data_IF_326551839827
#
_entry.id   IF_326551839827
#
_cell.length_a   1.000
_cell.length_b   1.000
_cell.length_c   1.000
_cell.angle_alpha   90.00
_cell.angle_beta   90.00
_cell.angle_gamma   90.00
#
_symmetry.space_group_name_H-M   'P 1'
#
loop_
_entity.id
_entity.type
_entity.pdbx_description
1 polymer ?
#
# COMPACT_ATOMS: atom_id res chain seq x y z
N UNK A 1 30.98 3.98 -7.12
CA UNK A 1 32.04 4.44 -6.07
C UNK A 1 32.64 5.70 -6.23
N UNK A 2 33.06 6.23 -7.17
CA UNK A 2 33.33 7.74 -8.41
C UNK A 2 32.28 8.71 -7.73
N UNK A 3 30.80 8.31 -8.35
CA UNK A 3 29.73 9.43 -8.14
C UNK A 3 29.62 9.96 -6.35
N UNK A 4 29.76 8.65 -5.52
CA UNK A 4 30.00 9.03 -4.16
C UNK A 4 30.76 10.02 -3.89
N UNK A 5 32.33 9.77 -4.12
CA UNK A 5 32.93 10.58 -3.99
C UNK A 5 32.77 12.07 -4.34
N UNK A 6 32.32 12.31 -5.37
CA UNK A 6 31.88 13.57 -5.95
C UNK A 6 30.84 13.75 -5.60
N UNK A 7 30.20 13.61 -4.94
CA UNK A 7 28.77 14.00 -3.87
C UNK A 7 29.33 14.67 -2.85
N UNK A 8 30.18 13.99 -2.35
CA UNK A 8 31.23 14.39 -0.92
C UNK A 8 32.17 15.56 -1.20
N UNK A 9 32.42 15.52 -2.22
CA UNK A 9 33.42 16.99 -2.50
C UNK A 9 32.53 17.93 -3.56
N UNK A 10 31.51 17.51 -3.61
CA UNK A 10 30.58 19.06 -4.15
C UNK A 10 30.08 19.59 -2.63
N UNK A 11 29.25 18.65 -1.51
CA UNK A 11 28.72 19.07 -0.56
C UNK A 11 30.02 19.97 0.54
N UNK A 12 31.32 19.44 0.58
CA UNK A 12 31.98 20.11 1.30
C UNK A 12 32.34 21.57 0.72
N UNK A 13 32.53 21.26 -0.53
CA UNK A 13 32.62 22.53 -1.53
C UNK A 13 31.62 23.77 -0.96
N UNK A 14 30.17 23.23 -1.08
CA UNK A 14 29.20 23.92 -0.94
C UNK A 14 29.32 24.55 0.59
N UNK A 15 29.31 24.04 1.72
CA UNK A 15 29.54 24.39 3.01
C UNK A 15 30.91 25.41 3.19
N UNK A 16 31.96 25.98 2.20
CA UNK A 16 32.79 26.40 2.40
C UNK A 16 32.33 27.96 1.76
N UNK A 17 31.54 28.28 0.57
CA UNK A 17 31.06 29.36 0.03
C UNK A 17 29.85 30.13 0.68
N UNK A 18 29.64 30.85 1.74
CA UNK A 18 28.63 30.97 2.62
C UNK A 18 28.42 32.09 2.87
N UNK A 19 28.79 32.86 2.43
CA UNK A 19 29.14 34.43 2.89
C UNK A 19 27.49 35.38 2.91
N UNK A 20 26.31 34.95 2.54
CA UNK A 20 25.36 34.85 2.75
C UNK A 20 24.87 34.41 3.77
N UNK A 21 25.02 33.19 4.16
CA UNK A 21 24.65 32.33 5.33
C UNK A 21 24.68 32.80 6.51
N UNK A 22 25.65 33.62 6.99
CA UNK A 22 26.19 34.63 8.12
C UNK A 22 24.51 35.39 8.55
N UNK A 23 23.84 35.92 7.56
CA UNK A 23 23.22 36.98 7.75
C UNK A 23 21.58 36.15 7.94
N UNK A 24 21.49 35.09 7.22
CA UNK A 24 20.86 34.26 7.40
C UNK A 24 20.39 33.07 8.57
N UNK A 25 22.01 33.10 9.00
CA UNK A 25 22.01 32.46 10.72
C UNK A 25 21.65 33.15 11.65
N UNK A 26 22.52 34.97 11.35
CA UNK A 26 21.70 35.89 12.55
C UNK A 26 20.22 35.83 12.78
N UNK A 27 19.81 36.00 11.62
CA UNK A 27 18.00 36.08 11.72
C UNK A 27 17.43 35.24 12.56
N UNK A 28 17.95 33.73 11.62
CA UNK A 28 17.32 31.95 12.06
C UNK A 28 18.12 32.38 13.70
N UNK A 29 18.78 32.67 14.05
CA UNK A 29 19.32 32.77 15.63
C UNK A 29 18.32 33.73 16.97
N UNK A 30 18.02 34.87 16.22
CA UNK A 30 16.99 35.72 16.54
C UNK A 30 15.54 35.03 16.59
N UNK A 31 15.02 34.65 15.59
CA UNK A 31 14.20 33.88 15.37
C UNK A 31 13.92 32.87 16.12
N UNK A 32 14.87 31.92 16.30
CA UNK A 32 14.72 30.91 17.61
C UNK A 32 14.74 31.66 19.31
N UNK A 33 15.45 32.58 19.63
CA UNK A 33 15.02 33.43 20.72
C UNK A 33 13.85 33.86 20.74
N UNK A 34 13.17 34.14 19.91
CA UNK A 34 11.94 34.60 19.78
C UNK A 34 10.96 33.73 19.60
N UNK A 35 11.27 32.37 19.48
CA UNK A 35 10.56 30.84 19.35
C UNK A 35 10.14 30.71 20.63
N UNK A 36 11.35 30.68 21.51
CA UNK A 36 11.76 29.86 22.80
C UNK A 36 11.56 28.95 22.65
N UNK A 37 12.42 27.99 24.11
CA UNK A 37 12.45 26.74 24.35
C UNK A 37 11.74 26.54 25.71
N UNK A 38 10.39 25.81 25.99
CA UNK A 38 9.98 24.60 25.50
C UNK A 38 9.05 25.21 24.49
N UNK A 39 8.57 24.70 23.74
CA UNK A 39 7.26 25.11 22.72
C UNK A 39 6.25 23.96 23.12
N UNK A 40 4.95 24.77 23.12
CA UNK A 40 4.37 23.89 23.54
C UNK A 40 3.13 23.40 22.32
N UNK A 41 2.51 22.21 21.97
CA UNK A 41 1.40 22.08 20.79
C UNK A 41 -0.06 21.96 21.45
N UNK A 42 -0.37 22.93 20.40
CA UNK A 42 -1.65 23.43 20.47
C UNK A 42 -2.81 22.79 18.93
N UNK A 43 -4.08 22.84 19.15
CA UNK A 43 -4.74 23.31 17.93
C UNK A 43 -5.41 24.38 17.56
N UNK A 44 -5.30 24.48 16.24
CA UNK A 44 -6.02 25.74 15.77
C UNK A 44 -7.37 25.39 15.39
N UNK A 45 -8.36 25.83 16.23
CA UNK A 45 -9.49 26.03 16.25
C UNK A 45 -10.78 26.65 15.32
N UNK A 46 -10.01 28.35 15.61
CA UNK A 46 -10.86 29.29 14.58
C UNK A 46 -9.69 30.22 14.33
N UNK A 47 -9.21 30.71 12.85
CA UNK A 47 -8.75 32.23 12.78
C UNK A 47 -9.54 33.46 12.73
N UNK A 48 -9.31 34.39 13.50
CA UNK A 48 -10.62 35.52 13.39
C UNK A 48 -10.00 36.53 13.00
N UNK A 49 -8.29 36.61 12.86
CA UNK A 49 -8.02 37.97 11.60
C UNK A 49 -6.44 37.66 11.25
N UNK A 50 -5.69 38.31 10.36
CA UNK A 50 -4.49 38.00 9.65
C UNK A 50 -3.40 37.37 10.88
N UNK A 51 -3.76 38.76 12.25
CA UNK A 51 -2.36 37.97 13.17
C UNK A 51 -3.53 37.42 14.72
N UNK A 52 -4.54 36.86 14.54
CA UNK A 52 -5.06 36.75 15.90
C UNK A 52 -6.11 35.46 15.62
N UNK A 53 -5.83 34.11 16.18
CA UNK A 53 -6.27 32.92 16.50
C UNK A 53 -6.85 32.47 17.54
N UNK A 54 -7.54 31.62 18.00
CA UNK A 54 -8.34 31.10 18.80
C UNK A 54 -7.32 29.84 18.77
N UNK A 55 -6.31 28.99 19.87
CA UNK A 55 -6.23 27.94 19.66
C UNK A 55 -6.48 27.13 20.99
N UNK A 56 -6.80 25.65 20.89
CA UNK A 56 -6.94 24.72 22.02
C UNK A 56 -5.65 24.17 22.50
N UNK A 57 -5.13 24.45 24.07
CA UNK A 57 -4.23 23.58 23.90
C UNK A 57 -3.99 21.85 24.90
N UNK A 58 -3.61 21.35 24.82
CA UNK A 58 -3.89 19.86 25.40
C UNK A 58 -4.26 19.64 26.17
N UNK A 59 -4.17 20.46 27.15
CA UNK A 59 -4.75 20.84 28.41
C UNK A 59 -6.50 21.56 28.51
N UNK A 60 -7.05 22.09 27.65
CA UNK A 60 -8.70 22.42 27.26
C UNK A 60 -8.77 23.58 27.32
N UNK A 61 -8.16 24.51 27.69
CA UNK A 61 -8.35 25.76 27.63
C UNK A 61 -8.37 26.45 26.17
N UNK A 62 -9.18 26.87 25.78
CA UNK A 62 -8.62 27.90 24.51
C UNK A 62 -8.53 29.12 24.60
N UNK A 63 -7.25 29.38 24.14
CA UNK A 63 -6.80 31.14 24.14
C UNK A 63 -6.92 31.62 23.02
N UNK A 64 -6.88 33.02 23.17
CA UNK A 64 -6.74 33.98 22.03
C UNK A 64 -5.30 34.54 22.01
N UNK A 65 -4.62 34.11 20.62
CA UNK A 65 -3.22 34.19 20.95
C UNK A 65 -2.89 34.99 19.68
N UNK A 66 -1.87 35.96 19.47
CA UNK A 66 -1.27 36.25 18.47
C UNK A 66 -0.29 35.27 17.61
N UNK A 67 -0.70 35.84 16.11
CA UNK A 67 0.06 35.05 15.06
C UNK A 67 1.52 35.37 15.06
N UNK A 68 3.00 35.26 15.07
CA UNK A 68 3.90 35.61 15.10
C UNK A 68 3.99 35.79 13.35
N UNK A 69 4.78 37.09 12.60
CA UNK A 69 5.17 36.94 11.24
C UNK A 69 5.93 36.00 10.31
N UNK A 70 6.45 34.68 11.37
CA UNK A 70 7.35 33.87 10.88
C UNK A 70 6.32 32.56 10.28
N UNK A 71 4.97 33.00 10.67
CA UNK A 71 4.18 31.69 10.54
C UNK A 71 3.69 32.18 8.91
N UNK A 72 3.34 31.52 7.81
CA UNK A 72 2.86 32.01 6.60
C UNK A 72 0.97 31.58 6.79
N UNK A 73 -0.11 32.74 7.07
CA UNK A 73 -1.02 32.43 7.03
C UNK A 73 -2.06 31.76 6.33
N UNK A 74 -1.44 31.47 4.91
CA UNK A 74 -2.07 30.58 4.09
C UNK A 74 -1.77 29.49 4.23
N UNK A 75 -1.27 28.76 5.85
CA UNK A 75 -1.32 27.33 5.53
C UNK A 75 -1.21 26.75 6.86
N UNK A 76 -2.43 27.78 7.56
CA UNK A 76 -3.37 27.32 8.61
C UNK A 76 -4.89 27.38 8.38
N UNK A 77 -4.84 26.05 8.59
CA UNK A 77 -6.19 25.23 8.60
C UNK A 77 -6.82 25.29 9.98
N UNK A 78 -7.65 25.37 9.96
CA UNK A 78 -9.08 25.16 11.47
C UNK A 78 -8.41 23.57 11.53
N UNK A 79 -8.17 23.07 12.64
CA UNK A 79 -7.61 22.20 12.67
C UNK A 79 -5.88 21.41 12.54
N UNK A 80 -5.12 22.22 12.15
CA UNK A 80 -3.78 22.01 12.47
C UNK A 80 -3.37 22.03 13.44
N UNK A 81 -2.28 20.99 14.05
CA UNK A 81 -1.35 21.56 15.26
C UNK A 81 -0.47 22.53 14.63
N UNK A 82 -0.31 23.79 15.94
CA UNK A 82 0.30 24.75 15.88
C UNK A 82 1.62 24.48 17.09
N UNK A 83 2.21 25.27 17.02
CA UNK A 83 3.33 25.60 18.18
C UNK A 83 2.98 26.64 18.75
N UNK A 84 2.78 26.94 20.11
CA UNK A 84 2.70 27.44 20.80
C UNK A 84 3.85 27.73 21.71
N UNK A 85 4.39 29.43 22.04
CA UNK A 85 5.55 29.51 23.08
C UNK A 85 4.65 29.29 24.08
N UNK A 86 5.61 28.58 25.51
CA UNK A 86 5.31 28.30 26.93
C UNK A 86 4.54 29.77 27.25
N UNK A 87 5.12 30.90 27.40
CA UNK A 87 5.06 31.99 27.90
C UNK A 87 3.89 32.72 27.63
N UNK A 88 3.72 33.25 26.23
CA UNK A 88 2.85 33.94 25.69
C UNK A 88 1.73 33.31 24.90
N UNK A 89 1.79 32.03 24.94
CA UNK A 89 1.30 31.11 24.18
C UNK A 89 0.98 31.38 22.56
N UNK A 90 1.26 32.45 22.01
CA UNK A 90 1.78 32.85 20.81
C UNK A 90 2.45 32.18 19.44
N UNK A 91 1.26 31.59 18.64
CA UNK A 91 1.88 30.91 17.23
C UNK A 91 3.11 31.41 16.70
N UNK A 92 3.95 30.15 16.92
CA UNK A 92 5.48 30.55 16.59
C UNK A 92 5.58 29.53 15.34
N UNK A 93 4.75 28.82 14.80
CA UNK A 93 4.95 27.56 13.71
C UNK A 93 3.78 26.84 13.73
N UNK A 94 3.85 26.07 12.00
CA UNK A 94 3.09 25.34 12.06
C UNK A 94 3.45 23.60 12.62
N UNK A 95 2.91 22.76 12.77
CA UNK A 95 3.70 21.66 12.89
C UNK A 95 3.08 20.80 11.68
N UNK A 96 4.10 21.27 10.22
CA UNK A 96 3.99 20.19 9.26
C UNK A 96 3.97 18.91 9.45
N UNK A 97 3.10 18.31 10.04
CA UNK A 97 2.99 16.69 9.83
C UNK A 97 1.67 16.22 10.91
N UNK A 98 0.64 16.50 10.73
CA UNK A 98 -0.53 15.74 11.46
C UNK A 98 -0.98 14.88 10.94
N UNK A 99 -0.44 13.77 10.11
CA UNK A 99 -0.77 12.48 9.63
C UNK A 99 -0.36 11.70 11.23
N UNK A 100 -1.27 11.10 11.30
CA UNK A 100 -1.77 10.23 12.28
C UNK A 100 -0.63 8.97 12.34
N UNK A 101 0.16 8.98 13.47
CA UNK A 101 1.82 7.83 13.28
C UNK A 101 0.47 6.87 12.78
N UNK A 102 -0.77 6.50 13.01
CA UNK A 102 -1.28 4.83 12.56
C UNK A 102 -1.01 5.15 10.63
N UNK A 103 -1.26 6.53 10.56
CA UNK A 103 -1.64 6.34 8.73
C UNK A 103 0.30 6.07 8.18
N UNK A 104 1.15 6.81 8.98
CA UNK A 104 2.78 6.74 8.78
C UNK A 104 2.72 4.98 9.09
N UNK A 105 2.01 4.32 9.50
CA UNK A 105 2.20 2.93 9.69
C UNK A 105 1.37 1.95 8.19
N UNK A 106 0.98 2.75 7.85
CA UNK A 106 0.67 1.78 6.14
C UNK A 106 1.95 2.45 5.84
N UNK A 107 2.44 1.26 5.33
CA UNK A 107 3.92 1.17 4.81
C UNK A 107 3.62 2.02 3.46
N UNK A 108 4.11 3.43 3.20
CA UNK A 108 4.93 4.00 2.10
C UNK A 108 5.87 2.63 1.79
N UNK A 109 6.03 1.69 1.08
CA UNK A 109 6.78 0.32 0.58
C UNK A 109 7.23 1.18 -0.62
N UNK A 110 8.96 1.23 -0.30
CA UNK A 110 9.77 1.23 -1.08
C UNK A 110 9.57 0.15 -2.41
N UNK A 111 9.33 0.62 -3.74
CA UNK A 111 9.47 0.08 -4.75
C UNK A 111 9.70 -1.92 -4.46
N UNK A 112 8.71 -2.39 -4.05
CA UNK A 112 9.17 -3.81 -3.98
C UNK A 112 9.86 -4.77 -5.15
N UNK A 113 10.93 -5.50 -5.01
CA UNK A 113 11.76 -5.77 -5.52
C UNK A 113 11.28 -6.85 -7.09
N UNK A 114 9.74 -7.26 -6.77
CA UNK A 114 9.41 -8.23 -8.01
C UNK A 114 8.87 -7.33 -8.91
N UNK A 115 9.38 -7.88 -9.51
CA UNK A 115 8.94 -7.35 -11.44
C UNK A 115 8.03 -7.99 -12.47
N UNK A 116 7.20 -7.97 -13.09
CA UNK A 116 6.65 -8.78 -14.16
C UNK A 116 7.10 -9.98 -14.49
N UNK A 117 8.21 -10.10 -14.73
CA UNK A 117 9.47 -11.40 -14.93
C UNK A 117 9.01 -12.70 -14.07
N UNK A 118 8.78 -12.22 -12.67
CA UNK A 118 9.07 -13.24 -11.14
C UNK A 118 7.42 -13.64 -12.12
N UNK A 119 6.87 -12.96 -12.82
CA UNK A 119 5.31 -13.81 -12.62
C UNK A 119 5.11 -14.44 -13.56
N UNK A 120 4.96 -16.01 -13.56
CA UNK A 120 5.10 -16.78 -14.58
C UNK A 120 4.02 -17.19 -15.16
N UNK A 121 3.71 -16.49 -16.48
CA UNK A 121 2.73 -17.03 -17.21
C UNK A 121 1.39 -15.50 -16.71
N UNK A 122 0.10 -15.76 -16.99
CA UNK A 122 -1.07 -14.82 -17.16
C UNK A 122 -0.65 -13.29 -17.41
N UNK A 123 -0.29 -13.73 -18.83
CA UNK A 123 0.20 -12.22 -19.51
C UNK A 123 -1.70 -11.38 -20.35
N UNK A 124 -2.56 -12.17 -20.10
CA UNK A 124 -3.59 -11.52 -20.66
C UNK A 124 -4.16 -10.71 -19.15
N UNK A 125 -3.94 -11.10 -17.90
CA UNK A 125 -4.07 -10.50 -16.59
C UNK A 125 -3.21 -8.81 -16.42
N UNK A 126 -1.98 -9.75 -17.00
CA UNK A 126 -1.26 -8.67 -16.77
C UNK A 126 -1.15 -7.29 -17.72
N UNK A 127 -1.62 -7.87 -18.92
CA UNK A 127 -2.33 -6.61 -20.43
C UNK A 127 -3.01 -5.66 -19.45
N UNK A 128 -4.05 -6.37 -18.86
CA UNK A 128 -5.50 -5.23 -17.99
C UNK A 128 -5.07 -5.16 -17.18
N UNK A 129 -3.89 -4.86 -16.37
CA UNK A 129 -3.49 -4.46 -15.64
C UNK A 129 -2.79 -3.41 -15.58
N UNK A 130 -1.93 -3.40 -16.69
CA UNK A 130 -0.73 -2.37 -17.45
C UNK A 130 -2.03 -0.98 -17.86
N UNK A 131 -2.91 -1.23 -19.05
CA UNK A 131 -3.41 -0.80 -19.20
C UNK A 131 -4.62 0.35 -18.09
N UNK A 132 -5.08 -0.55 -17.05
CA UNK A 132 -5.30 -0.04 -16.11
C UNK A 132 -5.00 1.02 -15.09
N UNK A 133 -3.80 0.79 -15.09
CA UNK A 133 -2.95 1.42 -14.32
C UNK A 133 -1.54 2.02 -14.47
N UNK A 134 -0.93 1.45 -15.42
CA UNK A 134 0.41 1.73 -15.89
C UNK A 134 0.18 2.95 -16.75
N UNK A 135 -0.46 2.34 -18.15
CA UNK A 135 -1.05 3.40 -19.39
C UNK A 135 -1.56 4.68 -18.66
N UNK A 136 -2.65 4.82 -18.16
CA UNK A 136 -2.89 6.43 -17.52
C UNK A 136 -1.84 6.89 -16.65
N UNK A 137 -0.79 6.71 -16.25
CA UNK A 137 0.27 7.30 -15.40
C UNK A 137 1.54 7.66 -16.17
N UNK A 138 1.42 6.87 -17.15
CA UNK A 138 2.82 6.90 -18.35
C UNK A 138 2.75 7.73 -19.33
N UNK A 139 0.87 7.76 -20.26
CA UNK A 139 0.48 8.56 -21.20
C UNK A 139 -0.41 8.94 -21.24
N UNK A 140 -1.04 9.87 -20.30
CA UNK A 140 -2.51 10.22 -19.68
C UNK A 140 -2.86 10.88 -21.68
N UNK A 141 -2.30 11.13 -22.01
CA UNK A 141 -2.43 12.20 -23.74
C UNK A 141 -3.18 11.85 -24.13
N UNK A 142 -3.09 9.85 -24.48
CA UNK A 142 -4.12 8.85 -25.12
C UNK A 142 -5.15 8.56 -24.72
N UNK A 143 -5.82 9.42 -23.37
CA UNK A 143 -6.67 9.03 -22.84
C UNK A 143 -7.69 10.70 -23.22
N UNK A 144 -6.98 11.58 -23.22
CA UNK A 144 -7.27 13.01 -24.02
C UNK A 144 -7.86 13.23 -25.03
N UNK A 145 -6.77 12.65 -26.27
CA UNK A 145 -7.06 12.45 -27.61
C UNK A 145 -8.59 11.79 -27.76
N UNK A 146 -8.72 10.19 -27.02
CA UNK A 146 -9.78 9.85 -27.49
C UNK A 146 -10.73 9.83 -26.74
N UNK A 147 -10.53 10.95 -25.65
CA UNK A 147 -11.92 11.58 -24.78
C UNK A 147 -12.73 10.54 -23.67
N UNK A 148 -12.35 9.71 -23.22
CA UNK A 148 -12.19 8.73 -22.34
C UNK A 148 -11.62 8.92 -21.29
N UNK A 149 -12.70 8.40 -19.89
CA UNK A 149 -11.85 8.28 -18.68
C UNK A 149 -10.90 7.74 -18.72
N UNK A 150 -9.97 6.97 -17.82
CA UNK A 150 -9.52 6.21 -17.24
C UNK A 150 -10.17 5.25 -16.34
N UNK A 151 -9.95 4.08 -16.63
CA UNK A 151 -10.47 3.28 -15.24
C UNK A 151 -10.23 3.94 -13.66
N UNK A 152 -11.20 3.77 -13.17
CA UNK A 152 -10.94 4.23 -11.48
C UNK A 152 -10.24 3.29 -10.34
N UNK A 153 -11.02 2.14 -10.14
CA UNK A 153 -10.88 0.97 -9.91
C UNK A 153 -10.54 -0.49 -10.44
N UNK A 154 -9.60 -1.34 -10.23
CA UNK A 154 -9.63 -2.60 -10.40
C UNK A 154 -9.60 -3.50 -9.18
N UNK A 155 -10.16 -4.50 -9.42
CA UNK A 155 -10.27 -5.53 -8.83
C UNK A 155 -9.79 -7.53 -9.14
N UNK A 156 -8.96 -7.84 -8.34
CA UNK A 156 -8.42 -8.74 -8.65
C UNK A 156 -8.95 -9.77 -7.38
N UNK A 157 -9.38 -11.02 -8.48
CA UNK A 157 -10.13 -11.75 -7.22
C UNK A 157 -9.78 -13.38 -8.21
N UNK A 158 -9.98 -13.88 -7.21
CA UNK A 158 -9.52 -15.95 -7.65
C UNK A 158 -9.11 -16.71 -6.76
N UNK A 159 -8.42 -17.73 -6.68
CA UNK A 159 -8.21 -18.50 -5.78
C UNK A 159 -6.88 -18.42 -5.01
N UNK A 160 -7.12 -18.18 -3.56
CA UNK A 160 -5.87 -18.26 -2.76
C UNK A 160 -4.48 -18.42 -3.33
N UNK A 161 -3.47 -18.02 -3.60
CA UNK A 161 -1.93 -18.17 -4.08
C UNK A 161 -1.77 -18.94 -5.29
N UNK A 162 -2.67 -18.04 -6.27
CA UNK A 162 -2.85 -17.46 -7.46
C UNK A 162 -1.57 -15.99 -7.73
N UNK A 163 -1.08 -15.45 -6.71
CA UNK A 163 -0.34 -14.48 -7.08
C UNK A 163 -0.70 -12.93 -7.47
N UNK A 164 -2.37 -13.14 -6.98
CA UNK A 164 -2.69 -11.49 -7.14
C UNK A 164 -2.24 -10.70 -6.23
N UNK A 165 -1.28 -10.66 -4.67
CA UNK A 165 -0.33 -9.89 -3.87
C UNK A 165 1.04 -9.65 -4.59
N UNK A 166 1.55 -10.55 -5.14
CA UNK A 166 2.76 -10.55 -6.36
C UNK A 166 2.71 -10.01 -7.56
N UNK A 167 1.40 -9.41 -8.19
CA UNK A 167 0.87 -9.03 -9.45
C UNK A 167 1.20 -7.37 -8.89
N UNK A 168 0.29 -7.40 -7.74
CA UNK A 168 0.02 -6.10 -7.26
C UNK A 168 1.37 -4.86 -6.58
N UNK A 169 2.73 -6.21 -6.42
CA UNK A 169 3.46 -5.50 -6.29
C UNK A 169 4.80 -5.00 -7.12
N UNK A 170 4.46 -6.56 -8.43
CA UNK A 170 5.02 -5.78 -9.36
C UNK A 170 4.94 -4.76 -10.71
N UNK A 171 3.38 -4.13 -10.33
CA UNK A 171 2.76 -3.12 -10.75
C UNK A 171 3.98 -1.97 -10.05
N UNK A 172 3.38 -2.34 -8.69
CA UNK A 172 4.30 -1.01 -8.05
C UNK A 172 5.66 -0.68 -8.38
N UNK A 173 6.17 -1.39 -8.49
CA UNK A 173 7.91 -1.80 -8.64
C UNK A 173 8.05 -1.04 -10.36
N UNK A 174 7.10 -0.91 -11.27
CA UNK A 174 6.83 -0.48 -12.46
C UNK A 174 6.46 1.28 -12.69
N UNK A 175 5.58 1.03 -11.78
CA UNK A 175 5.25 2.82 -11.99
C UNK A 175 5.60 3.94 -11.54
N UNK A 176 6.74 3.40 -10.24
CA UNK A 176 7.35 4.50 -9.71
C UNK A 176 6.33 5.25 -8.86
N UNK A 177 5.29 5.10 -8.37
CA UNK A 177 4.38 5.80 -8.47
C UNK A 177 4.41 5.64 -6.62
N UNK A 178 3.87 6.54 -6.22
CA UNK A 178 3.37 5.98 -4.05
C UNK A 178 2.65 4.55 -4.47
N UNK A 179 3.44 3.72 -3.34
CA UNK A 179 2.27 2.66 -2.74
C UNK A 179 2.06 2.53 -1.48
N UNK A 180 0.77 2.92 -1.54
CA UNK A 180 0.04 2.33 -0.23
C UNK A 180 -0.77 1.31 0.12
N UNK A 181 -0.17 0.21 1.10
CA UNK A 181 -0.77 -1.08 0.97
C UNK A 181 -1.46 -0.99 2.55
N UNK A 182 -2.68 -1.10 2.28
CA UNK A 182 -3.47 -1.83 3.59
C UNK A 182 -4.21 -3.10 3.27
N UNK A 183 -4.34 -3.40 4.35
CA UNK A 183 -4.82 -4.58 4.67
C UNK A 183 -6.36 -4.94 5.14
N UNK A 184 -7.17 -5.05 4.54
CA UNK A 184 -8.43 -5.11 4.77
C UNK A 184 -8.84 -5.04 6.45
N UNK A 185 -8.14 -6.10 6.95
CA UNK A 185 -8.07 -6.63 8.41
C UNK A 185 -7.94 -5.23 9.87
N UNK A 186 -7.04 -4.12 9.17
CA UNK A 186 -6.24 -3.34 9.61
C UNK A 186 -8.02 -2.11 9.79
N UNK A 187 -8.77 -1.94 9.22
CA UNK A 187 -9.70 -1.26 8.25
C UNK A 187 -10.90 -1.45 9.78
N UNK A 188 -10.59 -2.25 10.19
CA UNK A 188 -11.01 -2.63 11.54
C UNK A 188 -10.74 -2.19 13.06
N UNK A 189 -11.11 -1.22 13.17
CA UNK A 189 -10.99 -0.84 14.68
C UNK A 189 -11.46 -1.15 16.09
N UNK A 190 -10.98 -1.51 17.18
CA UNK A 190 -11.85 -1.77 18.24
C UNK A 190 -12.89 -0.46 19.09
N UNK A 191 -12.42 0.94 18.74
CA UNK A 191 -13.05 1.86 18.95
C UNK A 191 -14.16 2.94 17.99
N UNK A 192 -15.08 2.79 18.06
CA UNK A 192 -16.16 3.12 17.30
C UNK A 192 -15.82 4.83 16.48
N UNK A 193 -15.63 4.71 15.58
CA UNK A 193 -15.75 6.09 15.08
C UNK A 193 -14.14 6.14 13.96
N UNK A 194 -13.26 5.10 14.68
CA UNK A 194 -11.72 4.91 14.68
C UNK A 194 -11.70 4.42 12.70
N UNK A 195 -12.80 3.64 12.63
CA UNK A 195 -12.61 2.96 11.29
C UNK A 195 -12.84 3.70 10.14
N UNK A 196 -13.98 4.76 10.20
CA UNK A 196 -14.31 5.75 9.13
C UNK A 196 -13.31 6.86 9.21
N UNK A 197 -12.57 6.92 10.38
CA UNK A 197 -11.35 8.42 10.45
C UNK A 197 -10.53 8.02 9.28
N UNK A 198 -10.03 6.50 9.94
CA UNK A 198 -8.52 5.88 9.20
C UNK A 198 -8.66 5.85 7.86
N UNK A 199 -9.91 5.66 7.07
CA UNK A 199 -10.37 5.83 5.67
C UNK A 199 -10.39 6.88 5.35
N UNK A 200 -10.77 8.06 6.06
CA UNK A 200 -10.45 9.09 5.43
C UNK A 200 -9.26 9.88 5.43
N UNK A 201 -8.36 9.87 6.68
CA UNK A 201 -6.63 9.75 6.72
C UNK A 201 -6.18 9.02 5.57
N UNK A 202 -6.20 7.77 5.02
CA UNK A 202 -5.45 7.14 4.12
C UNK A 202 -6.20 7.57 3.17
N UNK A 203 -7.04 7.86 2.78
CA UNK A 203 -7.40 9.18 1.43
C UNK A 203 -6.57 10.06 1.01
N UNK A 204 -7.15 10.86 2.08
CA UNK A 204 -6.37 12.20 2.33
C UNK A 204 -4.52 12.38 1.48
N UNK A 205 -3.46 11.26 2.31
CA UNK A 205 -2.24 10.80 2.37
C UNK A 205 -2.33 10.63 0.94
N UNK A 206 -3.38 10.11 0.48
CA UNK A 206 -2.93 9.09 -1.27
C UNK A 206 -3.05 10.21 -2.28
N UNK A 207 -4.08 10.95 -1.63
CA UNK A 207 -4.07 12.38 -2.64
C UNK A 207 -3.24 13.66 -2.32
N UNK A 208 -2.60 13.88 -1.19
CA UNK A 208 -1.21 14.59 -0.82
C UNK A 208 -0.03 14.24 -1.50
N UNK A 209 0.06 12.38 -1.46
CA UNK A 209 1.51 11.53 -1.92
C UNK A 209 1.08 11.63 -3.75
N UNK A 210 0.67 12.19 -4.84
CA UNK A 210 -0.45 11.62 -5.62
C UNK A 210 0.81 11.96 -6.87
N UNK A 211 1.15 11.40 -7.54
CA UNK A 211 0.88 10.28 -8.35
C UNK A 211 0.65 8.67 -7.07
N UNK A 212 -0.63 8.29 -6.56
CA UNK A 212 -0.21 7.32 -5.57
C UNK A 212 -1.52 5.77 -5.88
N UNK A 213 -0.66 4.70 -5.70
CA UNK A 213 -1.83 3.47 -6.13
C UNK A 213 -2.11 2.88 -4.66
N UNK A 214 -3.15 2.97 -4.26
CA UNK A 214 -3.73 2.19 -3.24
C UNK A 214 -3.87 1.08 -3.68
N UNK A 215 -3.43 0.05 -2.41
CA UNK A 215 -3.07 -1.54 -2.71
C UNK A 215 -4.11 -1.93 -1.54
N UNK A 216 -5.69 -2.61 -1.59
CA UNK A 216 -6.25 -2.99 -0.27
C UNK A 216 -6.11 -4.45 -0.81
N UNK A 217 -5.32 -4.82 0.26
CA UNK A 217 -5.11 -6.70 0.17
C UNK A 217 -6.83 -7.09 1.32
N UNK A 218 -7.50 -8.61 0.74
CA UNK A 218 -8.19 -8.84 1.78
C UNK A 218 -9.31 -8.17 2.20
N UNK A 219 -10.00 -7.77 1.25
CA UNK A 219 -11.16 -6.50 1.17
C UNK A 219 -12.37 -6.94 1.59
N UNK A 220 -12.27 -8.83 1.66
CA UNK A 220 -13.72 -9.92 2.30
C UNK A 220 -13.63 -9.56 3.65
N UNK A 221 -12.62 -9.26 4.38
CA UNK A 221 -12.52 -9.36 5.61
C UNK A 221 -13.63 -7.71 5.87
N UNK A 222 -13.72 -6.62 5.42
CA UNK A 222 -14.39 -5.87 5.56
C UNK A 222 -16.02 -5.83 4.68
N UNK A 223 -15.78 -6.37 3.57
CA UNK A 223 -16.78 -6.28 2.75
C UNK A 223 -17.58 -7.47 2.38
N UNK A 224 -17.72 -8.28 3.47
CA UNK A 224 -18.31 -9.53 3.46
C UNK A 224 -20.02 -9.18 3.95
N UNK A 225 -20.64 -9.46 3.09
CA UNK A 225 -22.35 -9.38 3.43
C UNK A 225 -22.74 -9.90 4.47
N UNK A 226 -22.68 -8.69 5.45
CA UNK A 226 -23.07 -9.32 6.78
C UNK A 226 -24.72 -8.80 6.83
N UNK A 227 -25.36 -9.52 6.94
CA UNK A 227 -26.46 -9.11 6.75
C UNK A 227 -27.21 -9.00 8.50
N UNK A 228 -27.43 -7.79 8.72
CA UNK A 228 -28.00 -6.95 10.04
C UNK A 228 -28.32 -8.22 11.03
N UNK A 229 -26.69 -8.18 11.58
CA UNK A 229 -26.68 -9.14 13.02
C UNK A 229 -26.52 -7.69 13.76
N UNK A 230 -27.53 -7.50 14.71
CA UNK A 230 -27.69 -6.47 15.70
C UNK A 230 -26.62 -6.06 16.82
N UNK A 231 -25.36 -6.83 16.57
CA UNK A 231 -24.28 -6.60 17.53
C UNK A 231 -23.69 -5.05 17.16
N UNK A 232 -23.39 -4.39 17.97
CA UNK A 232 -22.28 -3.16 17.58
C UNK A 232 -21.53 -3.02 17.15
N UNK A 233 -20.42 -4.01 17.14
CA UNK A 233 -19.53 -4.16 16.29
C UNK A 233 -19.60 -4.50 14.72
N UNK A 234 -20.82 -5.13 14.18
CA UNK A 234 -21.08 -5.51 12.96
C UNK A 234 -21.41 -4.03 12.30
N UNK A 235 -22.31 -3.29 13.25
CA UNK A 235 -22.58 -1.96 12.51
C UNK A 235 -21.66 -0.37 12.37
N UNK A 236 -20.28 -1.13 13.17
CA UNK A 236 -19.14 0.41 12.53
C UNK A 236 -18.53 -0.53 11.78
N UNK A 237 -18.50 -1.85 11.49
CA UNK A 237 -17.38 -2.83 10.29
C UNK A 237 -18.49 -1.97 8.81
N UNK A 238 -20.07 -1.67 9.11
CA UNK A 238 -20.56 -1.68 7.96
C UNK A 238 -20.41 -0.05 7.80
N UNK A 239 -19.98 0.64 8.84
CA UNK A 239 -19.79 2.28 8.48
C UNK A 239 -18.67 2.79 7.93
N UNK A 240 -17.12 1.62 8.28
CA UNK A 240 -16.27 2.12 8.02
C UNK A 240 -16.37 1.35 6.59
N UNK A 241 -17.10 0.39 6.37
CA UNK A 241 -17.24 -0.03 4.37
C UNK A 241 -18.05 1.05 3.77
N UNK A 242 -19.26 1.76 4.23
CA UNK A 242 -19.58 2.51 3.26
C UNK A 242 -19.11 3.87 3.49
N UNK A 243 -17.92 4.69 4.17
CA UNK A 243 -16.81 5.09 4.20
C UNK A 243 -16.35 5.19 3.28
N UNK A 244 -15.44 3.80 3.13
CA UNK A 244 -14.82 3.41 1.91
C UNK A 244 -15.69 3.67 0.88
N UNK A 245 -16.59 3.38 0.53
CA UNK A 245 -17.43 3.44 -0.46
C UNK A 245 -17.90 4.94 -1.09
N UNK A 246 -18.07 6.06 0.00
CA UNK A 246 -18.30 7.38 -0.16
C UNK A 246 -16.47 7.87 -1.02
N UNK A 247 -15.95 7.80 -0.04
CA UNK A 247 -14.24 8.17 -0.35
C UNK A 247 -13.91 7.49 -2.21
N UNK A 248 -14.68 6.48 -2.25
CA UNK A 248 -14.16 5.64 -3.89
C UNK A 248 -14.87 6.73 -5.09
N UNK A 249 -15.95 6.97 -4.81
CA UNK A 249 -16.75 7.76 -5.65
C UNK A 249 -16.63 8.76 -5.74
N UNK A 250 -16.28 9.92 -4.63
CA UNK A 250 -15.87 11.27 -4.10
C UNK A 250 -14.77 11.70 -5.33
N UNK A 251 -13.71 10.31 -5.78
CA UNK A 251 -12.76 11.01 -6.76
C UNK A 251 -13.50 11.28 -7.94
N UNK A 252 -14.14 12.39 -8.84
CA UNK A 252 -14.41 12.88 -9.87
C UNK A 252 -13.90 13.62 -10.53
N UNK A 253 -13.15 14.78 -9.41
CA UNK A 253 -12.87 15.87 -9.95
C UNK A 253 -11.67 16.21 -10.46
N UNK A 254 -10.39 15.39 -9.25
CA UNK A 254 -8.76 15.57 -9.47
C UNK A 254 -8.03 14.98 -9.44
N UNK A 255 -8.25 13.93 -8.92
CA UNK A 255 -7.05 12.91 -8.15
C UNK A 255 -6.46 11.63 -9.35
N UNK A 256 -5.05 11.95 -9.19
CA UNK A 256 -3.93 10.33 -10.19
C UNK A 256 -4.27 9.25 -9.00
N UNK A 257 -5.37 8.57 -8.44
CA UNK A 257 -5.13 8.03 -6.95
C UNK A 257 -5.55 6.80 -7.89
N UNK A 258 -4.73 5.83 -7.33
CA UNK A 258 -5.76 4.51 -8.63
C UNK A 258 -5.85 3.68 -7.33
N UNK A 259 -6.95 2.90 -7.32
CA UNK A 259 -7.03 1.88 -6.36
C UNK A 259 -7.32 0.35 -6.51
N UNK A 260 -6.62 -0.45 -6.03
CA UNK A 260 -5.97 -2.17 -7.00
C UNK A 260 -7.02 -2.59 -5.53
N UNK A 261 -7.41 -3.53 -5.37
CA UNK A 261 -8.47 -4.32 -4.15
C UNK A 261 -8.19 -5.80 -4.89
N UNK A 262 -7.70 -6.51 -3.60
CA UNK A 262 -7.56 -8.09 -3.72
C UNK A 262 -8.23 -9.03 -2.72
N UNK A 263 -9.25 -9.99 -3.43
CA UNK A 263 -10.25 -11.25 -2.38
C UNK A 263 -10.23 -11.75 -3.33
N UNK A 264 -10.13 -12.66 -2.72
CA UNK A 264 -10.31 -14.63 -2.48
C UNK A 264 -11.40 -15.21 -3.10
N UNK A 265 -13.03 -14.42 -2.61
CA UNK A 265 -14.16 -14.31 -2.93
C UNK A 265 -15.29 -12.96 -3.05
N UNK A 266 -15.05 -12.74 -4.77
CA UNK A 266 -15.60 -11.97 -5.04
C UNK A 266 -17.60 -11.87 -4.90
N UNK A 267 -17.97 -13.24 -4.75
CA UNK A 267 -19.22 -13.28 -4.43
C UNK A 267 -19.90 -12.89 -2.89
N UNK A 268 -18.84 -12.79 -1.73
CA UNK A 268 -18.93 -12.26 -0.60
C UNK A 268 -19.15 -10.92 -0.44
N UNK A 269 -18.68 -10.12 -1.23
CA UNK A 269 -18.20 -8.74 -1.43
C UNK A 269 -19.79 -8.06 -1.35
N UNK A 270 -20.18 -6.89 -1.05
CA UNK A 270 -21.56 -5.94 -1.19
C UNK A 270 -21.21 -5.69 -3.38
N UNK A 271 -22.63 -6.00 -3.52
CA UNK A 271 -22.79 -5.44 -4.94
C UNK A 271 -22.34 -3.74 -4.99
N UNK A 272 -22.63 -2.99 -3.77
CA UNK A 272 -22.75 -2.00 -4.02
C UNK A 272 -20.71 -1.50 -4.60
N UNK A 273 -20.23 -1.94 -3.75
CA UNK A 273 -18.67 -1.93 -4.26
C UNK A 273 -18.48 -2.32 -5.73
N UNK A 274 -18.48 -3.41 -6.18
CA UNK A 274 -18.55 -4.21 -7.59
C UNK A 274 -19.47 -3.43 -8.77
N UNK A 275 -19.69 -2.17 -8.31
CA UNK A 275 -20.93 -1.49 -9.69
C UNK A 275 -19.91 -0.84 -9.87
N UNK A 276 -20.16 -0.81 -11.54
CA UNK A 276 -19.24 0.20 -12.60
C UNK A 276 -19.50 1.82 -11.93
N UNK A 277 -18.44 2.16 -12.18
CA UNK A 277 -17.89 3.68 -11.49
C UNK A 277 -17.16 4.01 -10.50
N UNK A 278 -17.35 2.98 -10.18
CA UNK A 278 -16.13 2.34 -8.59
C UNK A 278 -15.05 1.68 -8.90
N UNK A 279 -15.64 0.16 -9.49
CA UNK A 279 -14.70 -0.83 -9.96
C UNK A 279 -14.86 -1.72 -11.27
N UNK A 280 -14.36 -0.47 -12.29
CA UNK A 280 -14.15 -0.58 -14.16
C UNK A 280 -13.44 -1.99 -14.31
N UNK A 281 -12.57 -2.71 -13.84
CA UNK A 281 -12.35 -3.88 -14.13
C UNK A 281 -12.16 -4.92 -13.04
N UNK A 282 -12.57 -6.01 -13.42
CA UNK A 282 -12.62 -6.96 -12.78
C UNK A 282 -11.73 -7.87 -13.26
N UNK A 283 -10.65 -8.47 -12.82
CA UNK A 283 -9.66 -9.09 -13.40
C UNK A 283 -9.61 -10.49 -12.32
N UNK A 284 -9.87 -11.87 -12.92
CA UNK A 284 -10.14 -13.06 -12.51
C UNK A 284 -8.45 -14.07 -12.50
N UNK A 285 -8.20 -14.50 -11.56
CA UNK A 285 -7.18 -15.26 -11.47
C UNK A 285 -7.12 -16.87 -11.24
N UNK A 286 -7.49 -17.39 -12.43
CA UNK A 286 -8.01 -19.30 -12.20
C UNK A 286 -6.51 -19.44 -11.76
N UNK A 287 -6.86 -20.87 -11.68
CA UNK A 287 -5.47 -21.47 -11.21
C UNK A 287 -4.74 -22.09 -12.75
N UNK A 288 -3.43 -22.00 -12.76
CA UNK A 288 -2.24 -22.26 -13.47
C UNK A 288 -2.85 -23.37 -14.31
N UNK A 289 -2.51 -23.09 -15.96
CA UNK A 289 -2.40 -24.50 -17.13
C UNK A 289 -0.75 -24.81 -17.18
N UNK A 290 -1.12 -25.82 -17.34
CA UNK A 290 0.32 -26.62 -17.41
C UNK A 290 1.28 -26.00 -18.29
N UNK A 291 0.88 -25.31 -19.26
CA UNK A 291 2.14 -24.37 -19.72
C UNK A 291 2.91 -23.39 -18.58
N UNK A 292 1.50 -22.49 -17.86
CA UNK A 292 1.55 -21.85 -17.05
C UNK A 292 2.42 -22.27 -15.85
N UNK A 293 2.16 -23.17 -15.36
CA UNK A 293 2.98 -24.33 -14.26
C UNK A 293 4.35 -24.14 -14.79
N UNK A 294 4.56 -24.67 -15.75
CA UNK A 294 6.11 -24.96 -16.37
C UNK A 294 6.57 -23.41 -16.34
N UNK A 295 6.39 -22.44 -16.39
CA UNK A 295 6.95 -20.84 -16.20
C UNK A 295 6.90 -20.86 -14.90
N UNK A 296 6.02 -21.37 -14.12
CA UNK A 296 6.40 -20.90 -12.38
C UNK A 296 7.59 -21.99 -11.86
N UNK A 297 7.89 -23.28 -12.24
CA UNK A 297 8.55 -23.93 -12.17
C UNK A 297 9.65 -23.59 -12.59
N UNK A 298 9.87 -23.54 -13.75
CA UNK A 298 11.42 -22.40 -14.53
C UNK A 298 11.57 -21.43 -13.36
N UNK A 299 11.24 -20.24 -13.49
CA UNK A 299 11.05 -19.16 -12.53
C UNK A 299 11.94 -19.47 -11.11
N UNK A 300 10.94 -19.93 -10.26
CA UNK A 300 11.26 -20.64 -9.03
C UNK A 300 12.68 -21.55 -8.97
N UNK A 301 13.15 -22.56 -9.98
CA UNK A 301 14.00 -23.12 -10.09
C UNK A 301 15.34 -22.26 -10.59
N UNK A 302 15.53 -21.39 -11.27
CA UNK A 302 16.19 -20.44 -12.09
C UNK A 302 17.15 -20.10 -11.10
N UNK A 303 17.02 -19.86 -9.82
CA UNK A 303 17.67 -19.62 -8.47
C UNK A 303 18.53 -20.84 -7.99
N UNK A 304 18.27 -22.13 -8.05
CA UNK A 304 18.50 -23.08 -7.71
C UNK A 304 18.88 -23.82 -8.45
N UNK A 305 20.16 -24.75 -7.89
CA UNK A 305 21.22 -25.68 -8.14
C UNK A 305 20.70 -27.39 -8.40
N UNK A 306 20.00 -27.47 -9.66
CA UNK A 306 19.35 -28.71 -9.82
C UNK A 306 20.72 -29.69 -10.05
N UNK A 307 20.46 -30.91 -9.88
CA UNK A 307 20.99 -31.90 -10.69
C UNK A 307 20.53 -32.21 -11.86
N UNK A 308 21.26 -33.07 -12.48
CA UNK A 308 20.87 -33.22 -14.39
C UNK A 308 19.79 -34.07 -14.16
N UNK A 309 19.42 -34.80 -13.25
CA UNK A 309 18.36 -35.85 -12.93
C UNK A 309 16.90 -35.30 -13.06
N UNK A 310 16.89 -33.98 -12.91
CA UNK A 310 15.63 -33.65 -12.43
C UNK A 310 14.85 -33.27 -13.89
N UNK A 311 13.95 -33.60 -13.78
CA UNK A 311 12.83 -33.99 -15.27
C UNK A 311 11.41 -33.17 -14.46
N UNK A 312 11.58 -31.48 -14.46
CA UNK A 312 10.24 -31.14 -14.20
C UNK A 312 8.98 -31.23 -14.62
N UNK A 313 9.03 -32.21 -15.81
CA UNK A 313 7.55 -32.37 -16.60
C UNK A 313 6.88 -33.10 -16.12
N UNK A 314 7.66 -34.11 -15.34
CA UNK A 314 6.42 -34.97 -14.98
C UNK A 314 6.02 -34.59 -13.44
N UNK A 315 6.25 -33.14 -12.77
CA UNK A 315 6.00 -32.40 -12.00
C UNK A 315 4.57 -31.31 -12.36
N UNK A 316 4.86 -30.99 -14.23
CA UNK A 316 4.43 -29.94 -14.31
C UNK A 316 2.69 -31.06 -15.33
N UNK A 317 3.05 -32.16 -15.55
CA UNK A 317 1.53 -32.90 -16.27
C UNK A 317 1.03 -34.24 -15.05
N UNK A 318 1.69 -33.77 -13.50
CA UNK A 318 0.86 -34.14 -13.00
C UNK A 318 -0.41 -33.32 -12.87
N UNK A 319 -1.86 -34.14 -12.58
CA UNK A 319 -3.31 -33.90 -12.40
C UNK A 319 -3.50 -32.99 -11.34
N UNK A 320 -2.51 -32.94 -10.59
CA UNK A 320 -2.66 -31.68 -9.16
C UNK A 320 -3.16 -30.49 -9.04
N UNK A 321 -4.02 -30.04 -8.95
CA UNK A 321 -4.52 -28.43 -8.54
C UNK A 321 -3.90 -28.08 -7.70
N UNK A 322 -2.55 -27.63 -8.34
CA UNK A 322 -1.75 -27.11 -7.70
C UNK A 322 -1.71 -25.48 -8.02
N UNK A 323 -1.54 -24.50 -6.74
CA UNK A 323 -1.41 -23.09 -7.02
C UNK A 323 0.01 -22.85 -7.33
N UNK A 324 0.46 -21.68 -7.31
CA UNK A 324 1.42 -20.94 -7.66
C UNK A 324 2.27 -20.76 -6.21
N UNK A 325 1.52 -20.67 -5.42
CA UNK A 325 1.90 -20.98 -3.70
C UNK A 325 2.25 -22.26 -3.66
N UNK A 326 1.63 -23.23 -3.90
CA UNK A 326 1.63 -24.38 -3.87
C UNK A 326 3.42 -24.40 -4.09
N UNK A 327 3.34 -24.45 -5.82
CA UNK A 327 4.93 -24.92 -7.05
C UNK A 327 5.78 -24.12 -6.03
N UNK A 328 5.94 -22.93 -5.40
CA UNK A 328 6.55 -22.35 -4.60
C UNK A 328 7.47 -22.96 -3.05
N UNK A 329 6.00 -23.67 -2.91
CA UNK A 329 6.44 -24.49 -1.45
C UNK A 329 7.38 -25.87 -1.58
N UNK A 330 6.50 -26.17 -2.84
CA UNK A 330 7.43 -27.88 -3.35
C UNK A 330 9.23 -27.01 -3.52
N UNK A 331 9.49 -26.36 -4.29
CA UNK A 331 10.99 -26.23 -4.70
C UNK A 331 11.45 -25.85 -3.07
N UNK A 332 11.17 -24.59 -2.80
CA UNK A 332 11.84 -24.50 -1.43
C UNK A 332 11.63 -25.50 -0.16
N UNK A 333 10.87 -26.15 -0.02
CA UNK A 333 10.78 -27.53 0.40
C UNK A 333 11.94 -28.80 0.28
N UNK A 334 11.92 -28.78 -1.08
CA UNK A 334 13.34 -29.48 -2.02
C UNK A 334 14.49 -29.15 -1.74
N UNK A 335 14.55 -27.68 -1.29
CA UNK A 335 15.82 -26.97 -1.35
C UNK A 335 16.37 -27.21 -0.14
N UNK A 336 15.25 -27.29 1.06
CA UNK A 336 15.52 -27.19 2.53
C UNK A 336 15.83 -29.19 3.33
N UNK A 337 15.28 -29.89 1.93
CA UNK A 337 15.63 -31.52 2.11
C UNK A 337 16.71 -31.54 1.67
N UNK A 338 17.52 -31.07 0.61
CA UNK A 338 19.00 -30.92 0.46
C UNK A 338 20.15 -30.47 0.97
N UNK A 339 19.56 -29.22 1.64
CA UNK A 339 20.35 -29.25 2.53
C UNK A 339 20.64 -29.82 4.11
N UNK A 340 19.35 -30.39 4.12
CA UNK A 340 19.21 -31.27 5.90
C UNK A 340 20.66 -32.22 5.24
N UNK A 341 20.35 -33.07 4.19
CA UNK A 341 21.11 -33.87 3.80
C UNK A 341 23.13 -33.37 4.06
N UNK A 342 23.12 -32.26 3.71
CA UNK A 342 24.21 -31.63 3.51
C UNK A 342 24.39 -31.30 2.12
N UNK A 343 23.47 -31.69 1.21
CA UNK A 343 24.03 -31.47 -0.40
C UNK A 343 23.29 -30.13 -1.29
N UNK A 344 24.91 -29.55 -1.79
CA UNK A 344 24.08 -28.67 -2.79
C UNK A 344 23.63 -28.73 -3.95
N UNK A 345 23.08 -30.03 -4.26
CA UNK A 345 22.35 -30.11 -5.32
C UNK A 345 21.26 -30.82 -5.29
N UNK A 346 19.88 -30.34 -5.61
CA UNK A 346 18.32 -31.04 -5.33
C UNK A 346 18.17 -32.23 -6.56
N UNK A 347 17.78 -32.97 -5.86
CA UNK A 347 17.68 -34.49 -6.53
C UNK A 347 16.13 -34.41 -7.36
N UNK A 348 16.17 -35.48 -8.05
CA UNK A 348 14.58 -35.96 -8.20
C UNK A 348 13.88 -36.13 -7.02
N UNK A 349 14.36 -37.24 -6.31
CA UNK A 349 14.02 -38.14 -4.98
C UNK A 349 13.16 -36.82 -3.92
N UNK A 350 14.22 -35.43 -3.92
CA UNK A 350 13.80 -34.18 -2.83
C UNK A 350 12.79 -33.96 -3.60
N UNK A 351 12.70 -33.62 -4.83
CA UNK A 351 11.10 -33.09 -5.44
C UNK A 351 9.99 -34.13 -5.28
N UNK A 352 10.35 -35.49 -5.30
CA UNK A 352 9.17 -36.66 -4.77
C UNK A 352 8.36 -36.24 -3.26
N UNK A 353 9.45 -36.27 -2.14
CA UNK A 353 9.13 -36.12 -1.21
C UNK A 353 8.87 -34.70 -0.83
N UNK A 354 9.39 -33.80 -1.45
CA UNK A 354 8.68 -32.53 -1.30
C UNK A 354 6.95 -32.01 -1.82
N UNK A 355 6.81 -32.88 -2.74
CA UNK A 355 5.56 -32.66 -3.12
C UNK A 355 4.74 -33.76 -2.20
N UNK A 356 4.88 -34.93 -2.09
CA UNK A 356 4.00 -35.73 -1.19
C UNK A 356 3.69 -34.45 0.36
N UNK A 357 4.91 -34.26 0.67
CA UNK A 357 4.47 -33.05 2.46
C UNK A 357 3.51 -32.17 1.74
N UNK A 358 3.92 -31.90 0.77
CA UNK A 358 3.13 -29.74 -0.12
C UNK A 358 1.52 -31.04 0.03
N UNK A 359 1.30 -32.19 -0.77
CA UNK A 359 -0.25 -32.79 -0.95
C UNK A 359 -0.43 -32.63 0.43
N UNK A 360 0.08 -33.88 1.09
CA UNK A 360 -0.57 -33.70 2.67
C UNK A 360 -0.65 -32.59 3.01
N UNK A 361 -0.40 -31.33 3.41
CA UNK A 361 -0.08 -30.56 3.91
C UNK A 361 -1.94 -29.83 3.04
N UNK A 362 -2.28 -29.61 1.84
CA UNK A 362 -3.45 -29.52 1.20
C UNK A 362 -4.43 -30.33 1.39
N UNK A 363 -4.35 -31.73 1.66
CA UNK A 363 -5.20 -32.77 2.02
C UNK A 363 -5.85 -32.66 3.24
N UNK A 364 -5.21 -32.19 4.27
CA UNK A 364 -5.63 -31.88 5.87
C UNK A 364 -6.94 -30.86 5.87
N UNK A 365 -6.56 -30.03 5.01
CA UNK A 365 -7.56 -29.25 4.60
C UNK A 365 -9.42 -29.16 3.78
N UNK A 366 -9.21 -30.53 3.55
CA UNK A 366 -10.45 -31.14 2.75
C UNK A 366 -11.01 -32.39 3.40
N UNK A 367 -12.38 -32.50 4.20
CA UNK A 367 -13.00 -33.71 4.15
C UNK A 367 -12.87 -34.64 3.06
N UNK A 368 -12.05 -36.24 2.79
CA UNK A 368 -12.44 -37.05 1.94
C UNK A 368 -13.54 -37.73 2.22
N UNK A 369 -15.08 -36.90 1.59
CA UNK A 369 -15.77 -37.59 2.07
C UNK A 369 -17.37 -37.22 1.46
N UNK A 370 -17.00 -36.47 0.64
CA UNK A 370 -18.68 -35.72 0.13
C UNK A 370 -19.23 -36.80 -1.34
N UNK A 371 -18.13 -37.05 -2.09
CA UNK A 371 -18.10 -37.74 -3.45
C UNK A 371 -18.14 -39.17 -3.39
N UNK A 372 -18.82 -39.83 -3.46
CA UNK A 372 -19.57 -41.28 -3.89
C UNK A 372 -19.43 -41.57 -5.40
#
# INVERSE_FOLDING_TARGET
KDFLLLEEEFIRNHEVFKPSEERDKEEREKLEELRGSPLGVGSLEELIDDNHAIVSSSVGPEYYVNILSSVNQDLLEPGCSVLLHNKTMSVVGILADDTDPMVSVMKVEKAPLETYADIGGLEDQIQEIKEAVELPLANPELYEDIGIKPPKGVILYGEPGTGKTLLAKAVANQTSATFLRVVGSELIQKYLGDGPKLVRELFRVADDLSPTIVFIDEIDAVGSKRYDSSSGGTREIQRTMLELLNQLDGFDERGDVKVIMATNRIESLDPALIRPGRIDRKIEFPLPDTKTKRHIFNIHTSRMTLADDVDLEKFVMAKDELSGADIKAVCTEAGMLALRERRMKVTQDDFVKAKEKALYRKKGNVPEGLYL
#
